data_IF_156349591003
#
_entry.id   IF_156349591003
#
_cell.length_a   1.000
_cell.length_b   1.000
_cell.length_c   1.000
_cell.angle_alpha   90.00
_cell.angle_beta   90.00
_cell.angle_gamma   90.00
#
_symmetry.space_group_name_H-M   'P 1'
#
loop_
_entity.id
_entity.type
_entity.pdbx_description
1 polymer ?
#
# COMPACT_ATOMS: atom_id res chain seq x y z
N UNK A 1 -5.77 -30.42 -45.68
CA UNK A 1 -5.56 -31.16 -45.28
C UNK A 1 -5.56 -31.03 -43.35
N UNK A 2 -6.41 -31.13 -42.79
CA UNK A 2 -6.15 -31.57 -41.46
C UNK A 2 -5.08 -32.18 -40.58
N UNK A 3 -3.93 -31.22 -40.31
CA UNK A 3 -2.80 -32.01 -39.37
C UNK A 3 -2.92 -32.08 -38.13
N UNK A 4 -3.48 -33.04 -37.96
CA UNK A 4 -3.93 -33.56 -36.23
C UNK A 4 -2.29 -33.69 -35.59
N UNK A 5 -2.33 -32.70 -34.53
CA UNK A 5 -0.91 -33.16 -33.83
C UNK A 5 -1.42 -34.08 -32.92
N UNK A 6 -0.84 -35.05 -32.98
CA UNK A 6 -0.71 -36.00 -31.68
C UNK A 6 0.27 -36.25 -31.07
N UNK A 7 0.00 -36.04 -29.55
CA UNK A 7 1.27 -35.82 -28.59
C UNK A 7 1.56 -37.32 -28.50
N UNK A 8 2.43 -38.10 -29.33
CA UNK A 8 3.04 -39.41 -29.01
C UNK A 8 4.05 -39.51 -28.12
N UNK A 9 4.18 -39.00 -27.38
CA UNK A 9 5.49 -38.38 -26.32
C UNK A 9 4.80 -38.47 -25.07
N UNK A 10 3.35 -38.14 -24.79
CA UNK A 10 2.80 -38.65 -23.42
C UNK A 10 3.42 -39.83 -23.14
N UNK A 11 3.94 -39.80 -21.85
CA UNK A 11 4.52 -41.23 -21.41
C UNK A 11 3.36 -41.42 -20.34
N UNK A 12 2.76 -42.78 -20.77
CA UNK A 12 1.73 -43.27 -20.00
C UNK A 12 2.27 -44.14 -18.53
N UNK A 13 1.15 -44.15 -18.05
CA UNK A 13 1.33 -44.73 -16.59
C UNK A 13 2.22 -45.79 -16.30
N UNK A 14 1.70 -46.71 -17.58
CA UNK A 14 2.58 -48.48 -17.75
C UNK A 14 4.18 -47.86 -17.55
N UNK A 15 4.40 -47.03 -18.56
CA UNK A 15 6.17 -46.85 -19.34
C UNK A 15 6.28 -45.65 -17.76
N UNK A 16 5.85 -45.13 -17.29
CA UNK A 16 6.39 -44.46 -15.75
C UNK A 16 6.45 -45.44 -14.74
N UNK A 17 5.76 -46.64 -14.57
CA UNK A 17 6.27 -47.63 -13.31
C UNK A 17 7.19 -48.70 -13.94
N UNK A 18 7.19 -48.61 -15.06
CA UNK A 18 8.94 -49.84 -15.64
C UNK A 18 9.73 -48.89 -15.36
N UNK A 19 9.96 -47.43 -14.62
CA UNK A 19 11.41 -46.95 -14.89
C UNK A 19 11.64 -46.71 -13.35
N UNK A 20 11.01 -47.09 -12.49
CA UNK A 20 11.24 -47.18 -11.01
C UNK A 20 12.18 -47.98 -10.45
N UNK A 21 12.99 -48.63 -11.37
CA UNK A 21 14.12 -49.81 -10.72
C UNK A 21 15.70 -48.74 -11.03
N UNK A 22 15.88 -47.75 -10.88
CA UNK A 22 17.05 -46.56 -11.34
C UNK A 22 16.47 -44.99 -11.69
N UNK A 23 16.37 -44.56 -10.68
CA UNK A 23 16.38 -42.79 -10.89
C UNK A 23 17.27 -41.68 -10.46
N UNK A 24 17.78 -41.51 -11.26
CA UNK A 24 18.34 -40.06 -11.23
C UNK A 24 17.35 -38.88 -11.19
N UNK A 25 16.88 -38.12 -10.53
CA UNK A 25 15.49 -37.35 -10.12
C UNK A 25 15.95 -36.16 -11.69
N UNK A 26 15.00 -35.71 -12.95
CA UNK A 26 15.25 -35.19 -13.83
C UNK A 26 14.51 -33.97 -13.17
N UNK A 27 15.08 -32.81 -13.32
CA UNK A 27 14.18 -31.48 -13.20
C UNK A 27 12.90 -31.58 -13.87
N UNK A 28 12.23 -30.77 -13.42
CA UNK A 28 10.57 -30.63 -13.92
C UNK A 28 10.98 -29.55 -15.41
N UNK A 29 10.86 -30.32 -16.36
CA UNK A 29 11.07 -29.18 -17.58
C UNK A 29 10.01 -28.97 -18.26
N UNK A 30 9.83 -27.69 -18.94
CA UNK A 30 9.00 -26.80 -19.04
C UNK A 30 8.08 -27.30 -20.47
N UNK A 31 8.45 -28.57 -21.31
CA UNK A 31 7.70 -29.24 -22.40
C UNK A 31 6.56 -30.19 -21.37
N UNK A 32 6.68 -30.54 -20.29
CA UNK A 32 5.48 -31.40 -19.40
C UNK A 32 4.51 -30.33 -19.00
N UNK A 33 4.47 -29.35 -19.07
CA UNK A 33 3.14 -28.92 -19.44
C UNK A 33 2.11 -28.94 -20.58
N UNK A 34 0.58 -29.15 -20.18
CA UNK A 34 -0.13 -29.72 -20.64
C UNK A 34 -0.67 -28.16 -21.79
N UNK A 35 -0.76 -28.17 -22.84
CA UNK A 35 -1.51 -26.86 -23.60
C UNK A 35 -3.04 -26.87 -22.95
N UNK A 36 -3.37 -27.81 -22.40
CA UNK A 36 -5.22 -27.32 -21.44
C UNK A 36 -5.04 -26.60 -20.26
N UNK A 37 -4.20 -26.48 -19.54
CA UNK A 37 -3.90 -26.43 -18.22
C UNK A 37 -3.90 -24.52 -18.12
N UNK A 38 -4.10 -24.16 -19.76
CA UNK A 38 -3.98 -22.70 -19.61
C UNK A 38 -5.85 -22.50 -20.00
N UNK A 39 -6.78 -22.87 -20.07
CA UNK A 39 -7.74 -22.58 -20.29
C UNK A 39 -8.97 -22.54 -18.94
N UNK A 40 -8.37 -22.28 -18.01
CA UNK A 40 -8.60 -21.39 -16.14
C UNK A 40 -7.59 -20.65 -16.27
N UNK A 41 -7.70 -19.52 -17.12
CA UNK A 41 -7.31 -17.88 -16.78
C UNK A 41 -7.87 -17.93 -15.17
N UNK A 42 -7.25 -18.54 -14.10
CA UNK A 42 -7.99 -17.49 -12.93
C UNK A 42 -6.92 -16.22 -12.90
N UNK A 43 -7.83 -15.26 -12.91
CA UNK A 43 -7.43 -13.94 -12.84
C UNK A 43 -6.60 -13.50 -12.56
N UNK A 44 -5.17 -13.02 -12.54
CA UNK A 44 -4.06 -12.88 -11.81
C UNK A 44 -4.39 -11.55 -10.79
N UNK A 45 -3.83 -12.30 -9.48
CA UNK A 45 -4.38 -11.54 -8.23
C UNK A 45 -3.91 -9.93 -8.71
N UNK A 46 -4.75 -8.76 -8.36
CA UNK A 46 -3.89 -7.41 -8.13
C UNK A 46 -3.76 -7.00 -6.89
N UNK A 47 -3.05 -6.11 -7.28
CA UNK A 47 -2.20 -5.70 -5.74
C UNK A 47 -2.16 -4.45 -5.30
N UNK A 48 -2.16 -3.92 -3.87
CA UNK A 48 -1.75 -2.53 -4.05
C UNK A 48 -1.10 -2.10 -2.49
N UNK A 49 0.07 -1.74 -2.91
CA UNK A 49 0.44 -0.77 -1.65
C UNK A 49 1.06 0.53 -1.41
N UNK A 50 0.24 0.91 0.00
CA UNK A 50 0.70 2.35 0.51
C UNK A 50 1.65 2.58 1.26
N UNK A 51 3.01 3.27 0.85
CA UNK A 51 4.29 3.55 1.73
C UNK A 51 4.08 5.32 1.90
N UNK A 52 4.31 5.58 3.17
CA UNK A 52 3.78 7.00 3.52
C UNK A 52 5.20 7.58 4.33
N UNK A 53 5.84 8.74 3.79
CA UNK A 53 6.97 9.38 4.43
C UNK A 53 6.57 10.58 5.75
N UNK A 54 6.22 10.56 6.42
CA UNK A 54 6.11 11.34 7.57
C UNK A 54 7.00 13.26 7.53
N UNK A 55 6.00 14.19 7.58
CA UNK A 55 6.71 15.39 7.92
C UNK A 55 7.11 15.90 6.49
N UNK A 56 6.71 15.79 5.46
CA UNK A 56 7.31 16.00 4.06
C UNK A 56 8.95 15.53 3.62
N UNK A 57 9.21 16.16 3.11
CA UNK A 57 10.90 16.46 2.41
C UNK A 57 11.61 17.73 2.54
N UNK A 58 12.58 17.42 1.70
CA UNK A 58 13.87 18.48 1.65
C UNK A 58 13.00 19.01 0.00
N UNK A 59 12.49 19.86 -0.49
CA UNK A 59 11.44 19.89 -0.65
C UNK A 59 12.24 20.28 -2.32
N UNK A 60 13.90 20.89 -1.69
CA UNK A 60 13.89 21.65 -3.32
C UNK A 60 15.10 20.26 -3.35
N UNK A 61 15.22 19.55 -2.78
CA UNK A 61 16.36 18.04 -2.98
C UNK A 61 15.39 17.26 -3.96
N UNK A 62 14.03 17.45 -3.73
CA UNK A 62 13.25 16.27 -4.32
C UNK A 62 12.09 16.73 -5.26
N UNK A 63 11.99 17.68 -5.69
CA UNK A 63 11.13 18.32 -6.93
C UNK A 63 12.10 17.92 -7.65
N UNK A 64 11.51 17.29 -9.13
CA UNK A 64 11.97 17.27 -10.65
C UNK A 64 11.71 18.52 -11.15
N UNK A 65 11.87 18.83 -11.98
CA UNK A 65 11.90 20.51 -12.77
C UNK A 65 11.36 19.92 -13.96
N UNK A 66 11.62 18.99 -14.66
CA UNK A 66 11.32 18.85 -16.23
C UNK A 66 10.00 18.08 -16.01
N UNK A 67 9.06 18.00 -16.88
CA UNK A 67 8.24 16.79 -16.91
C UNK A 67 8.87 16.46 -18.23
N UNK A 68 7.93 14.77 -18.27
CA UNK A 68 7.69 14.08 -19.69
C UNK A 68 8.93 12.80 -19.18
N UNK A 69 9.34 12.41 -20.49
CA UNK A 69 10.22 11.30 -20.47
C UNK A 69 11.61 11.29 -19.95
N UNK A 70 11.85 12.44 -20.50
CA UNK A 70 13.18 12.67 -20.70
C UNK A 70 13.53 13.77 -18.90
N UNK A 71 12.42 13.06 -18.15
CA UNK A 71 12.91 13.52 -16.15
C UNK A 71 14.24 13.61 -16.12
N UNK A 72 15.17 14.41 -15.18
CA UNK A 72 16.22 13.79 -14.40
C UNK A 72 15.82 13.73 -13.03
N UNK A 73 16.32 12.21 -12.39
CA UNK A 73 16.07 12.34 -11.00
C UNK A 73 16.50 13.62 -10.12
N UNK A 74 16.05 13.85 -9.48
CA UNK A 74 16.18 14.75 -8.03
C UNK A 74 17.08 13.46 -7.10
N UNK A 75 17.86 14.56 -6.34
CA UNK A 75 19.37 13.84 -5.70
C UNK A 75 18.55 13.04 -4.51
N UNK A 76 17.18 13.45 -4.11
CA UNK A 76 16.12 12.72 -3.05
C UNK A 76 15.65 11.61 -3.93
N UNK A 77 15.12 11.79 -5.25
CA UNK A 77 14.90 10.59 -6.09
C UNK A 77 15.99 9.41 -6.93
N UNK A 78 16.93 9.87 -6.72
CA UNK A 78 18.27 8.75 -7.68
C UNK A 78 18.42 7.30 -7.33
N UNK A 79 17.98 6.96 -6.32
CA UNK A 79 18.22 5.39 -6.06
C UNK A 79 17.21 5.16 -7.02
N UNK A 80 16.32 5.46 -7.48
CA UNK A 80 14.82 4.68 -7.94
C UNK A 80 15.56 4.66 -9.71
N UNK A 81 16.38 5.12 -9.97
CA UNK A 81 16.54 5.61 -11.73
C UNK A 81 17.02 4.25 -12.23
N UNK A 82 17.19 3.33 -11.71
CA UNK A 82 17.01 1.59 -12.39
C UNK A 82 15.49 0.77 -12.70
N UNK A 83 14.37 1.72 -11.84
CA UNK A 83 13.21 1.54 -11.92
C UNK A 83 12.47 2.60 -13.12
N UNK A 84 13.10 3.43 -13.80
CA UNK A 84 12.76 4.39 -14.41
C UNK A 84 11.19 3.66 -15.24
N UNK A 85 11.43 2.73 -16.13
CA UNK A 85 10.54 2.13 -17.01
C UNK A 85 9.28 1.48 -15.92
N UNK A 86 9.12 1.80 -14.82
CA UNK A 86 8.50 1.26 -14.08
C UNK A 86 7.63 1.98 -12.97
N UNK A 87 8.17 3.50 -13.22
CA UNK A 87 7.57 4.69 -12.43
C UNK A 87 7.37 5.58 -12.92
N UNK A 88 6.52 6.83 -12.30
CA UNK A 88 6.35 7.67 -12.58
C UNK A 88 5.93 9.13 -11.25
N UNK A 89 7.18 9.28 -11.21
CA UNK A 89 7.04 10.57 -10.14
C UNK A 89 5.84 11.78 -11.02
N UNK A 90 5.35 11.86 -9.45
CA UNK A 90 3.92 13.28 -9.88
C UNK A 90 4.40 14.31 -9.00
N UNK A 91 3.87 15.38 -9.60
CA UNK A 91 3.90 16.76 -8.83
C UNK A 91 2.79 17.13 -9.27
N UNK A 92 2.77 18.59 -7.88
CA UNK A 92 1.15 19.17 -8.18
C UNK A 92 0.29 18.58 -7.92
N UNK A 93 -0.26 17.88 -7.01
CA UNK A 93 -1.31 16.70 -6.52
C UNK A 93 -1.11 17.91 -5.12
N UNK A 94 -2.70 17.32 -4.59
CA UNK A 94 -2.79 18.23 -3.05
C UNK A 94 -3.93 17.85 -2.51
N UNK A 95 -4.07 17.64 -1.67
CA UNK A 95 -5.91 17.23 -0.57
C UNK A 95 -6.15 18.66 -0.44
N UNK A 96 -7.33 19.19 -0.75
CA UNK A 96 -7.99 20.33 -0.65
C UNK A 96 -8.41 20.35 0.81
N UNK A 97 -8.97 19.37 1.52
CA UNK A 97 -9.04 19.38 2.40
C UNK A 97 -7.64 19.34 3.79
N UNK A 98 -6.87 19.25 2.88
CA UNK A 98 -5.61 19.03 4.04
C UNK A 98 -4.99 20.34 3.93
N UNK A 99 -5.57 21.47 3.71
CA UNK A 99 -4.50 22.65 3.29
C UNK A 99 -4.42 23.33 4.57
N UNK A 100 -3.24 24.06 4.50
CA UNK A 100 -3.37 24.71 5.99
C UNK A 100 -3.45 24.21 7.00
N UNK A 101 -3.15 22.38 7.40
CA UNK A 101 -3.25 22.21 8.15
C UNK A 101 -1.69 21.19 8.42
N UNK A 102 -1.28 21.31 9.73
CA UNK A 102 -0.04 21.07 10.46
C UNK A 102 0.23 19.19 10.01
N UNK A 103 0.15 18.58 11.46
CA UNK A 103 0.43 17.01 11.46
C UNK A 103 -0.60 16.23 11.21
N UNK A 104 -2.12 16.54 10.50
CA UNK A 104 -3.07 15.83 10.68
C UNK A 104 -2.94 15.51 9.26
N UNK A 105 -2.38 16.01 8.11
CA UNK A 105 -2.19 16.01 6.78
C UNK A 105 -2.31 14.35 6.48
N UNK A 106 -1.73 13.57 7.23
CA UNK A 106 -1.48 11.65 7.73
C UNK A 106 -3.18 11.31 7.22
N UNK A 107 -3.82 11.78 7.68
CA UNK A 107 -5.21 11.57 8.18
C UNK A 107 -5.84 11.55 6.84
N UNK A 108 -5.56 12.56 6.29
CA UNK A 108 -6.39 12.25 4.80
C UNK A 108 -5.69 11.95 3.82
N UNK A 109 -4.41 11.26 3.85
CA UNK A 109 -3.57 11.06 2.76
C UNK A 109 -4.52 9.97 1.61
N UNK A 110 -5.25 9.25 2.12
CA UNK A 110 -5.63 7.54 1.59
C UNK A 110 -6.95 7.92 1.83
N UNK A 111 -8.23 9.03 1.94
CA UNK A 111 -9.25 9.17 2.29
C UNK A 111 -9.69 10.45 1.20
N UNK A 112 -8.98 11.21 1.30
CA UNK A 112 -9.23 12.59 0.47
C UNK A 112 -10.60 13.31 1.30
N UNK A 113 -10.38 12.59 2.91
CA UNK A 113 -11.32 14.11 3.24
C UNK A 113 -10.97 15.43 3.99
N UNK A 114 -11.75 15.61 4.58
CA UNK A 114 -11.61 17.03 4.98
C UNK A 114 -11.21 17.35 6.66
N UNK A 115 -10.07 18.00 6.62
CA UNK A 115 -9.50 18.26 8.33
C UNK A 115 -10.23 19.64 8.69
N UNK A 116 -10.81 19.02 10.09
CA UNK A 116 -11.70 20.08 10.61
C UNK A 116 -11.69 19.88 12.32
N UNK A 117 -12.01 21.02 13.15
CA UNK A 117 -12.40 20.30 14.63
C UNK A 117 -13.79 19.56 14.80
N UNK A 118 -14.74 19.58 13.87
CA UNK A 118 -15.95 18.78 13.42
C UNK A 118 -16.05 17.61 12.54
N UNK A 119 -15.05 17.79 11.72
CA UNK A 119 -15.34 16.96 10.35
C UNK A 119 -14.26 15.20 10.66
N UNK A 120 -15.06 14.84 10.69
CA UNK A 120 -14.97 13.03 10.64
C UNK A 120 -14.63 12.42 9.20
N UNK A 121 -13.81 11.48 9.36
CA UNK A 121 -12.86 11.07 8.45
C UNK A 121 -13.79 9.87 7.44
N UNK A 122 -13.19 9.51 6.68
CA UNK A 122 -14.00 8.15 6.29
C UNK A 122 -13.17 6.96 5.46
N UNK A 123 -13.95 6.10 4.78
CA UNK A 123 -13.06 5.30 4.50
C UNK A 123 -11.92 5.63 3.68
N UNK A 124 -10.85 4.78 3.83
CA UNK A 124 -9.30 5.37 2.91
C UNK A 124 -9.65 4.20 1.72
N UNK A 125 -8.64 4.37 1.39
CA UNK A 125 -8.64 3.68 -0.74
C UNK A 125 -8.43 3.10 -0.53
N UNK A 126 -7.37 2.04 0.59
CA UNK A 126 -7.03 1.06 0.84
C UNK A 126 -7.43 -0.09 1.35
N UNK A 127 -8.66 0.40 2.07
CA UNK A 127 -10.21 -0.42 2.65
C UNK A 127 -10.92 -0.67 1.77
N UNK A 128 -11.22 0.52 0.58
CA UNK A 128 -12.00 0.58 -0.04
C UNK A 128 -12.11 -0.40 -1.34
N UNK A 129 -10.40 -0.63 -1.50
CA UNK A 129 -10.01 -1.69 -2.18
C UNK A 129 -10.09 -2.97 -1.71
N UNK A 130 -9.54 -3.20 -0.37
CA UNK A 130 -9.92 -4.57 0.16
C UNK A 130 -11.79 -4.90 0.49
N UNK A 131 -12.58 -4.60 0.27
CA UNK A 131 -13.61 -4.93 -0.22
C UNK A 131 -14.24 -5.68 -1.12
N UNK A 132 -13.25 -5.06 -2.50
CA UNK A 132 -13.13 -5.90 -3.42
C UNK A 132 -12.10 -7.30 -3.60
N UNK A 133 -11.12 -7.10 -2.60
CA UNK A 133 -10.25 -8.42 -2.42
C UNK A 133 -10.02 -9.50 -1.65
N UNK A 134 -10.62 -9.04 -0.39
CA UNK A 134 -10.42 -9.54 0.97
C UNK A 134 -11.78 -10.49 0.65
N UNK A 135 -12.85 -11.04 -0.12
CA UNK A 135 -13.40 -12.22 -0.26
C UNK A 135 -12.11 -13.50 -0.68
N UNK A 136 -10.99 -12.65 -1.55
CA UNK A 136 -10.17 -13.71 -2.25
C UNK A 136 -9.01 -14.14 -1.01
N UNK A 137 -8.62 -13.23 0.04
CA UNK A 137 -8.04 -13.43 0.75
C UNK A 137 -7.91 -13.75 1.96
N UNK A 138 -7.04 -14.52 2.74
CA UNK A 138 -7.61 -14.71 4.99
C UNK A 138 -7.55 -13.25 5.29
N UNK A 139 -6.49 -12.50 4.97
CA UNK A 139 -6.43 -11.07 5.56
C UNK A 139 -6.98 -9.96 4.70
N UNK A 140 -7.89 -9.33 5.36
CA UNK A 140 -8.23 -8.12 4.05
C UNK A 140 -7.24 -7.08 3.73
N UNK A 141 -7.00 -6.22 4.63
CA UNK A 141 -5.71 -5.80 4.69
C UNK A 141 -4.24 -6.21 5.30
N UNK A 142 -3.11 -5.69 5.51
CA UNK A 142 -1.95 -5.66 6.26
C UNK A 142 -1.92 -3.97 6.75
N UNK A 143 -1.83 -3.63 7.86
CA UNK A 143 -1.71 -2.14 8.50
C UNK A 143 -0.37 -2.20 9.67
N UNK A 144 0.71 -1.34 8.53
CA UNK A 144 1.97 -1.42 9.54
C UNK A 144 2.15 0.19 9.54
N UNK A 145 2.62 0.32 10.36
CA UNK A 145 3.47 2.01 11.09
C UNK A 145 4.43 1.81 12.08
N UNK A 146 5.79 2.46 11.68
CA UNK A 146 6.70 2.42 12.84
C UNK A 146 6.38 3.44 14.20
N UNK A 147 5.69 4.20 13.65
CA UNK A 147 5.25 5.47 15.23
C UNK A 147 3.90 5.67 14.52
N UNK A 148 3.26 6.24 15.61
CA UNK A 148 1.71 6.65 15.39
C UNK A 148 0.84 5.84 15.20
N UNK A 149 -0.03 6.03 14.38
CA UNK A 149 -0.93 5.26 14.20
C UNK A 149 -1.21 4.32 12.42
N UNK A 150 -2.21 3.63 11.93
CA UNK A 150 -2.04 3.41 10.73
C UNK A 150 -2.76 4.01 9.85
N UNK A 151 -2.40 4.00 8.10
CA UNK A 151 -3.31 5.11 7.57
C UNK A 151 -4.48 4.67 6.67
N UNK A 152 -4.92 3.35 7.53
CA UNK A 152 -6.34 2.96 7.13
C UNK A 152 -7.24 3.53 7.96
N UNK A 153 -8.43 3.61 7.16
CA UNK A 153 -9.89 3.96 7.80
C UNK A 153 -11.04 3.48 7.50
N UNK A 154 -12.14 2.90 8.56
CA UNK A 154 -13.13 2.65 8.36
C UNK A 154 -14.06 3.30 7.49
N UNK A 155 -15.35 2.69 6.90
CA UNK A 155 -16.16 4.23 6.67
C UNK A 155 -16.53 4.83 7.61
N UNK A 156 -16.59 4.49 8.75
CA UNK A 156 -17.07 5.34 9.77
C UNK A 156 -16.06 6.30 10.33
N UNK A 157 -15.20 6.17 9.11
CA UNK A 157 -13.74 7.29 9.88
C UNK A 157 -13.24 6.27 11.30
N UNK A 158 -13.18 5.35 11.41
CA UNK A 158 -12.68 5.29 13.14
C UNK A 158 -10.93 4.79 12.42
N UNK A 159 -10.24 5.07 12.62
CA UNK A 159 -8.62 3.98 12.31
C UNK A 159 -8.69 3.22 12.34
N UNK A 160 -7.81 2.54 11.89
CA UNK A 160 -7.28 0.55 11.95
C UNK A 160 -5.92 0.99 12.78
N UNK A 161 -5.64 -0.24 13.84
CA UNK A 161 -4.92 -0.44 14.92
C UNK A 161 -3.73 -0.90 13.65
N UNK A 162 -2.02 -0.25 13.92
CA UNK A 162 -1.26 -0.74 12.89
C UNK A 162 -0.51 -1.41 13.98
N UNK A 163 0.07 -2.89 13.34
CA UNK A 163 1.04 -3.55 13.46
C UNK A 163 2.85 -2.72 13.95
N UNK A 164 3.57 -3.29 14.36
CA UNK A 164 4.71 -2.98 14.62
C UNK A 164 6.22 -3.54 14.62
N UNK A 165 6.16 -4.70 15.50
CA UNK A 165 7.14 -5.90 15.70
C UNK A 165 7.23 -6.95 14.25
N UNK A 166 8.05 -6.76 13.70
CA UNK A 166 8.54 -7.64 12.54
C UNK A 166 7.97 -8.98 12.82
N UNK A 167 8.69 -9.52 13.88
CA UNK A 167 7.87 -11.15 14.16
C UNK A 167 6.22 -10.88 14.65
N UNK A 168 5.68 -10.19 14.82
CA UNK A 168 4.36 -9.98 15.69
C UNK A 168 3.31 -9.93 14.24
N UNK A 169 4.14 -9.13 13.22
CA UNK A 169 3.88 -8.75 11.65
C UNK A 169 3.97 -10.71 11.14
N UNK A 170 4.80 -11.02 11.13
CA UNK A 170 4.72 -12.37 10.88
C UNK A 170 3.91 -13.17 11.17
N UNK A 171 3.92 -13.39 12.65
CA UNK A 171 2.52 -14.56 13.52
C UNK A 171 1.65 -14.46 13.16
N UNK A 172 0.58 -12.69 12.72
CA UNK A 172 0.14 -12.93 12.87
C UNK A 172 -0.94 -13.39 10.95
N UNK A 173 0.02 -13.44 10.03
CA UNK A 173 -0.22 -13.43 8.91
C UNK A 173 0.17 -15.00 8.58
N UNK A 174 1.09 -16.00 9.49
CA UNK A 174 1.96 -17.11 9.02
C UNK A 174 2.16 -17.96 10.02
N UNK A 175 1.42 -17.38 11.29
CA UNK A 175 1.75 -18.50 12.53
C UNK A 175 0.30 -18.89 12.74
N UNK A 176 0.30 -20.54 13.32
CA UNK A 176 -0.74 -21.11 13.52
C UNK A 176 -1.59 -20.05 14.76
N UNK A 177 -3.09 -19.94 14.96
CA UNK A 177 -3.43 -19.05 16.10
C UNK A 177 -2.90 -19.37 17.44
N UNK A 178 -2.29 -18.84 18.43
CA UNK A 178 -2.19 -19.40 19.95
C UNK A 178 -3.31 -20.12 20.79
N UNK A 179 -3.02 -21.07 20.88
CA UNK A 179 -4.31 -22.02 21.70
C UNK A 179 -5.10 -22.70 20.37
N UNK A 180 -4.58 -23.08 19.31
CA UNK A 180 -5.22 -23.02 18.14
C UNK A 180 -6.47 -23.02 17.39
N UNK A 181 -6.21 -23.85 16.41
CA UNK A 181 -7.87 -23.39 15.43
C UNK A 181 -8.94 -22.95 16.90
N UNK A 182 -9.26 -23.84 17.10
CA UNK A 182 -10.25 -24.17 17.98
C UNK A 182 -10.57 -23.41 19.20
N UNK A 183 -9.27 -22.92 19.37
CA UNK A 183 -9.42 -21.56 20.00
C UNK A 183 -10.22 -20.43 19.65
N UNK A 184 -9.61 -20.26 18.28
CA UNK A 184 -9.63 -18.65 17.65
C UNK A 184 -11.39 -19.18 17.13
N UNK A 185 -11.74 -19.91 16.69
CA UNK A 185 -13.15 -20.18 16.09
C UNK A 185 -14.37 -20.39 17.06
N UNK A 186 -13.70 -20.59 18.58
CA UNK A 186 -14.61 -19.80 19.52
C UNK A 186 -14.96 -19.14 19.92
N UNK A 187 -13.69 -18.05 19.69
CA UNK A 187 -13.77 -16.41 20.22
C UNK A 187 -14.63 -16.01 18.73
N UNK A 188 -14.47 -16.11 17.48
CA UNK A 188 -15.29 -16.04 16.63
C UNK A 188 -16.58 -15.91 16.44
N UNK A 189 -16.71 -17.20 16.63
CA UNK A 189 -18.45 -18.09 16.88
C UNK A 189 -18.99 -16.70 18.21
N UNK A 190 -18.30 -16.96 19.35
CA UNK A 190 -19.29 -15.44 20.03
C UNK A 190 -19.22 -14.51 19.76
N UNK A 191 -17.74 -13.64 19.23
CA UNK A 191 -18.56 -12.72 18.64
C UNK A 191 -19.54 -12.32 17.28
N UNK A 192 -19.72 -13.43 16.43
CA UNK A 192 -21.19 -13.20 16.21
C UNK A 192 -22.26 -13.45 16.61
N UNK A 193 -22.03 -14.18 17.47
CA UNK A 193 -23.29 -14.21 18.16
C UNK A 193 -23.67 -12.82 19.22
N UNK A 194 -22.45 -11.92 19.84
CA UNK A 194 -22.77 -10.66 20.41
C UNK A 194 -23.13 -10.01 19.00
N UNK A 195 -22.93 -9.85 18.08
CA UNK A 195 -23.25 -9.12 16.60
C UNK A 195 -24.55 -8.96 16.57
N UNK A 196 -24.60 -10.94 16.67
CA UNK A 196 -26.65 -11.23 15.97
C UNK A 196 -27.39 -10.58 17.10
N UNK A 197 -26.89 -10.80 18.22
CA UNK A 197 -28.10 -9.99 19.35
C UNK A 197 -27.82 -8.45 19.40
N UNK A 198 -26.94 -7.91 18.99
CA UNK A 198 -27.04 -6.24 18.68
C UNK A 198 -27.97 -5.87 17.56
N UNK A 199 -27.83 -6.34 16.58
CA UNK A 199 -28.33 -6.09 15.38
C UNK A 199 -30.05 -6.90 15.71
N UNK A 200 -30.48 -7.75 16.32
CA UNK A 200 -31.94 -8.01 17.24
C UNK A 200 -32.56 -6.51 17.95
N UNK A 201 -31.70 -6.09 19.16
CA UNK A 201 -31.92 -4.81 19.12
C UNK A 201 -32.63 -3.52 18.87
N UNK A 202 -31.59 -3.61 17.65
CA UNK A 202 -31.47 -2.24 17.10
C UNK A 202 -32.51 -2.46 16.12
N UNK A 203 -33.07 -3.59 15.76
CA UNK A 203 -34.56 -3.76 15.03
C UNK A 203 -35.41 -3.58 16.16
N UNK A 204 -35.26 -3.88 17.05
CA UNK A 204 -36.72 -3.14 18.07
C UNK A 204 -36.65 -2.05 18.24
N UNK A 205 -35.44 -1.11 17.81
CA UNK A 205 -35.32 0.09 18.44
C UNK A 205 -35.78 0.85 16.71
N UNK A 206 -35.84 0.28 16.09
CA UNK A 206 -35.85 0.88 14.41
C UNK A 206 -37.57 1.39 14.86
N UNK A 207 -38.36 0.27 14.99
CA UNK A 207 -39.67 0.22 15.29
C UNK A 207 -40.31 1.11 16.19
N UNK A 208 -39.58 2.19 17.26
CA UNK A 208 -39.97 2.76 18.25
C UNK A 208 -38.98 4.37 17.94
N UNK A 209 -38.32 4.88 16.85
CA UNK A 209 -37.89 6.02 16.54
C UNK A 209 -38.36 6.59 15.50
N UNK A 210 -38.47 8.02 15.84
CA UNK A 210 -38.37 8.82 15.03
C UNK A 210 -37.79 9.22 13.60
N UNK A 211 -38.39 9.83 12.67
CA UNK A 211 -37.22 9.90 11.38
C UNK A 211 -36.47 10.60 11.46
N UNK A 212 -35.67 11.13 12.66
CA UNK A 212 -34.73 12.08 12.08
C UNK A 212 -33.91 11.05 13.43
N UNK A 213 -33.91 10.00 13.69
CA UNK A 213 -32.65 9.23 14.11
C UNK A 213 -32.03 8.05 13.77
N UNK A 214 -33.18 7.76 12.57
CA UNK A 214 -32.76 6.52 11.35
C UNK A 214 -31.89 6.64 10.95
N UNK A 215 -31.07 7.94 10.19
CA UNK A 215 -29.94 7.80 9.09
C UNK A 215 -28.53 7.82 10.57
N UNK A 216 -28.47 7.55 11.77
CA UNK A 216 -27.69 7.16 12.47
C UNK A 216 -27.82 5.70 12.62
N UNK A 217 -28.94 5.55 13.08
CA UNK A 217 -28.67 3.93 13.44
C UNK A 217 -28.57 3.33 11.51
N UNK A 218 -29.27 3.64 10.74
CA UNK A 218 -28.18 2.89 9.41
C UNK A 218 -26.94 2.92 9.01
N UNK A 219 -26.44 3.89 9.69
CA UNK A 219 -24.60 3.98 9.41
C UNK A 219 -24.13 3.08 10.63
N UNK A 220 -25.08 2.98 11.55
CA UNK A 220 -24.52 2.09 12.97
C UNK A 220 -24.88 0.23 12.16
N UNK A 221 -26.15 -0.14 12.04
CA UNK A 221 -26.55 -1.25 11.27
C UNK A 221 -25.86 -1.51 10.05
N UNK A 222 -25.19 -0.58 9.53
CA UNK A 222 -24.14 -1.00 8.19
C UNK A 222 -22.49 -1.45 8.89
N UNK A 223 -22.42 -0.60 10.01
CA UNK A 223 -20.85 -1.07 10.08
C UNK A 223 -21.22 -2.40 11.35
N UNK A 224 -22.16 -2.39 11.79
CA UNK A 224 -22.31 -4.20 12.41
C UNK A 224 -22.33 -5.33 11.39
N UNK A 225 -23.23 -4.43 10.46
CA UNK A 225 -23.54 -5.80 9.24
C UNK A 225 -21.83 -5.85 8.64
N UNK A 226 -21.23 -4.92 8.17
CA UNK A 226 -19.52 -5.38 7.54
C UNK A 226 -18.56 -6.22 8.87
N UNK A 227 -18.93 -6.13 10.50
CA UNK A 227 -18.36 -6.56 11.21
C UNK A 227 -18.58 -8.03 11.58
N UNK A 228 -19.83 -8.53 11.33
CA UNK A 228 -20.56 -9.69 11.26
C UNK A 228 -19.68 -10.75 9.92
N UNK A 229 -20.10 -9.74 8.54
CA UNK A 229 -19.26 -10.29 7.17
C UNK A 229 -17.79 -10.85 7.48
N UNK A 230 -17.08 -9.56 8.05
CA UNK A 230 -15.70 -10.10 8.62
C UNK A 230 -15.84 -11.26 9.35
N UNK A 231 -16.23 -11.06 10.77
CA UNK A 231 -16.40 -12.21 10.95
C UNK A 231 -16.26 -13.79 11.11
N UNK A 232 -17.78 -13.88 10.23
CA UNK A 232 -18.28 -14.91 9.07
C UNK A 232 -16.79 -15.61 8.27
N UNK A 233 -16.38 -14.31 7.73
CA UNK A 233 -15.45 -15.12 6.72
C UNK A 233 -13.84 -15.35 7.65
N UNK A 234 -13.29 -14.63 8.71
CA UNK A 234 -12.47 -14.79 9.00
C UNK A 234 -12.36 -16.60 9.84
N UNK A 235 -14.06 -16.98 10.71
CA UNK A 235 -14.31 -18.40 10.99
C UNK A 235 -14.13 -19.33 9.70
N UNK A 236 -14.52 -19.00 8.50
CA UNK A 236 -14.00 -19.66 7.32
C UNK A 236 -12.75 -20.02 6.71
N UNK A 237 -11.63 -18.96 6.82
CA UNK A 237 -10.55 -19.02 6.50
C UNK A 237 -9.81 -19.91 7.33
N UNK A 238 -10.67 -19.88 8.87
CA UNK A 238 -9.41 -21.05 9.74
C UNK A 238 -9.39 -22.82 9.16
N UNK A 239 -10.82 -22.91 7.79
CA UNK A 239 -10.82 -24.18 7.09
C UNK A 239 -8.98 -24.56 6.12
N UNK A 240 -8.58 -23.27 5.77
CA UNK A 240 -7.93 -23.19 5.21
C UNK A 240 -6.53 -23.36 5.52
N UNK A 241 -5.37 -24.18 5.17
CA UNK A 241 -4.00 -24.45 5.68
C UNK A 241 -3.74 -22.99 5.43
N UNK A 242 -2.71 -22.46 6.60
CA UNK A 242 -1.93 -21.86 6.04
C UNK A 242 -0.74 -21.66 4.83
N UNK A 243 -0.24 -20.63 3.86
CA UNK A 243 1.05 -20.92 3.07
C UNK A 243 1.81 -21.50 3.18
N UNK A 244 2.66 -22.77 2.67
CA UNK A 244 3.99 -23.09 3.21
C UNK A 244 4.71 -22.08 2.85
N UNK A 245 5.78 -22.18 3.71
CA UNK A 245 6.70 -20.81 3.55
C UNK A 245 8.35 -21.84 3.43
N UNK A 246 9.27 -21.24 2.54
CA UNK A 246 10.85 -21.09 2.94
C UNK A 246 11.48 -21.46 4.06
N UNK A 247 12.40 -21.99 4.12
CA UNK A 247 13.28 -21.65 5.51
C UNK A 247 14.18 -20.26 5.31
N UNK A 248 14.23 -20.20 4.40
CA UNK A 248 15.02 -18.65 3.74
C UNK A 248 13.83 -17.50 3.89
N UNK A 249 12.57 -17.37 3.41
CA UNK A 249 11.31 -16.55 3.69
C UNK A 249 11.57 -16.66 4.97
N UNK A 250 11.47 -17.73 6.06
CA UNK A 250 11.55 -17.68 7.35
C UNK A 250 12.38 -16.74 8.05
N UNK A 251 13.32 -16.90 7.91
CA UNK A 251 14.49 -16.71 8.25
C UNK A 251 14.94 -14.75 7.99
N UNK A 252 14.46 -14.41 7.22
CA UNK A 252 14.01 -12.98 6.26
C UNK A 252 13.03 -12.50 7.03
N UNK A 253 11.75 -12.78 7.07
CA UNK A 253 10.90 -12.37 7.79
C UNK A 253 10.19 -12.65 9.25
N UNK A 254 10.81 -13.65 10.30
CA UNK A 254 10.24 -13.92 11.22
C UNK A 254 11.50 -13.85 11.87
N UNK A 255 11.53 -12.32 12.52
CA UNK A 255 13.00 -11.54 12.97
C UNK A 255 12.45 -10.30 14.05
N UNK A 256 13.11 -10.20 15.12
CA UNK A 256 12.78 -8.56 15.68
C UNK A 256 14.14 -7.91 15.14
N UNK A 257 13.96 -6.55 14.57
CA UNK A 257 14.60 -5.72 13.99
C UNK A 257 15.08 -4.60 15.29
N UNK A 258 16.30 -3.97 16.02
CA UNK A 258 16.37 -2.80 16.86
C UNK A 258 16.56 -1.55 16.06
N UNK A 259 15.47 -0.95 16.97
CA UNK A 259 15.23 0.48 16.08
C UNK A 259 15.90 1.41 15.81
N UNK A 260 17.41 0.71 15.88
CA UNK A 260 18.77 1.81 15.44
C UNK A 260 19.02 1.17 14.12
N UNK A 261 18.15 0.22 13.99
CA UNK A 261 18.84 -0.18 11.82
C UNK A 261 17.63 -0.27 11.39
N UNK A 262 16.99 1.10 11.27
CA UNK A 262 16.06 1.67 10.25
C UNK A 262 16.05 1.16 8.82
N UNK A 263 17.10 0.62 8.32
CA UNK A 263 16.85 -0.17 6.88
C UNK A 263 17.20 -1.79 6.84
N UNK A 264 17.40 -2.67 7.92
CA UNK A 264 17.16 -3.47 8.13
C UNK A 264 15.20 -4.13 8.39
N UNK A 265 15.05 -2.63 9.72
CA UNK A 265 13.36 -2.99 9.56
C UNK A 265 12.77 -2.67 8.38
N UNK A 266 12.86 -1.33 7.81
CA UNK A 266 12.15 -1.10 6.61
C UNK A 266 12.57 -2.17 5.50
N UNK A 267 13.38 -3.10 5.22
CA UNK A 267 13.60 -4.06 4.57
C UNK A 267 12.64 -4.92 4.97
N UNK A 268 12.53 -5.61 6.39
CA UNK A 268 12.55 -6.82 6.98
C UNK A 268 10.36 -6.34 6.67
N UNK A 269 9.87 -5.39 7.13
CA UNK A 269 8.66 -5.28 6.58
C UNK A 269 8.12 -4.94 5.06
N UNK A 270 9.38 -4.81 4.18
CA UNK A 270 8.71 -4.92 2.54
C UNK A 270 9.01 -6.66 2.33
N UNK A 271 9.70 -7.17 3.11
CA UNK A 271 9.97 -8.57 2.70
C UNK A 271 8.79 -9.51 3.19
N UNK A 272 8.49 -8.94 4.42
CA UNK A 272 6.91 -9.10 4.71
C UNK A 272 5.95 -9.16 3.77
N UNK A 273 5.67 -7.85 3.05
CA UNK A 273 4.66 -7.44 2.40
C UNK A 273 4.60 -8.29 0.76
N UNK A 274 5.95 -8.38 0.26
CA UNK A 274 6.40 -9.13 -0.26
C UNK A 274 5.91 -10.66 -0.66
N UNK A 275 6.05 -11.27 0.58
CA UNK A 275 6.04 -12.73 0.74
C UNK A 275 4.38 -12.89 1.25
N UNK A 276 3.27 -11.61 1.84
CA UNK A 276 2.20 -11.71 1.50
C UNK A 276 1.12 -11.52 0.78
N UNK A 277 2.43 -10.90 -0.53
CA UNK A 277 1.66 -10.72 -1.69
C UNK A 277 2.32 -12.07 -2.80
N UNK A 278 2.73 -12.85 -2.11
CA UNK A 278 3.53 -13.96 -2.77
C UNK A 278 2.96 -15.32 -2.88
N UNK A 279 2.15 -15.37 -1.28
CA UNK A 279 1.55 -16.22 -0.84
C UNK A 279 -0.18 -16.11 -0.40
N UNK A 280 -0.42 -15.07 -0.96
CA UNK A 280 -1.68 -14.00 -1.34
C UNK A 280 -2.94 -14.35 -0.52
N UNK A 281 -1.99 -14.31 0.78
CA UNK A 281 -2.78 -14.34 2.05
C UNK A 281 -3.65 -13.02 2.28
N UNK A 282 -2.59 -11.78 1.72
CA UNK A 282 -3.36 -10.11 1.43
C UNK A 282 -3.02 -9.97 0.15
N UNK A 283 -4.04 -8.89 -0.18
CA UNK A 283 -3.34 -8.12 -1.65
C UNK A 283 -3.51 -6.89 -0.98
N UNK A 284 -3.48 -5.75 -0.15
CA UNK A 284 -3.72 -4.91 0.18
C UNK A 284 -2.87 -4.32 1.40
N UNK A 285 -1.61 -3.60 1.32
CA UNK A 285 -0.49 -3.14 2.79
C UNK A 285 -0.63 -1.65 2.66
N UNK A 286 -0.89 -1.09 4.09
CA UNK A 286 -0.33 0.12 3.99
C UNK A 286 1.27 -0.08 5.04
N UNK A 287 2.14 0.73 5.09
CA UNK A 287 3.40 1.21 5.63
C UNK A 287 4.00 2.13 5.16
N UNK A 288 3.19 3.26 7.24
CA UNK A 288 4.00 4.65 7.29
C UNK A 288 4.82 4.17 8.03
N UNK A 289 6.49 5.17 7.72
CA UNK A 289 7.41 4.79 7.64
C UNK A 289 7.68 6.10 8.80
N UNK A 290 7.11 6.72 9.68
CA UNK A 290 6.93 7.41 11.07
C UNK A 290 5.19 8.51 11.05
N UNK A 291 4.71 8.83 12.40
CA UNK A 291 3.55 9.28 12.38
C UNK A 291 4.91 10.90 11.78
N UNK A 292 3.25 11.92 11.45
CA UNK A 292 3.55 12.87 11.31
C UNK A 292 3.98 14.03 12.65
N UNK A 293 4.62 14.60 13.12
CA UNK A 293 5.26 14.98 14.91
C UNK A 293 6.11 13.72 15.54
N UNK A 294 6.03 12.56 14.72
CA UNK A 294 6.52 11.21 15.66
C UNK A 294 7.28 10.63 14.79
N UNK A 295 8.56 11.04 14.10
CA UNK A 295 9.32 10.46 12.98
C UNK A 295 10.75 10.05 13.83
N UNK A 296 11.23 9.15 13.59
CA UNK A 296 12.42 8.58 14.62
C UNK A 296 13.71 8.73 13.48
N UNK A 297 15.08 8.69 14.31
CA UNK A 297 16.23 9.06 13.70
C UNK A 297 16.63 7.82 12.97
N UNK A 298 17.86 8.02 12.35
CA UNK A 298 18.47 6.77 11.49
C UNK A 298 19.71 6.90 11.85
N UNK A 299 19.91 6.26 12.91
CA UNK A 299 21.92 6.42 13.46
C UNK A 299 22.60 5.89 12.22
N UNK A 300 21.86 4.74 11.69
CA UNK A 300 23.12 4.07 10.47
C UNK A 300 23.58 4.93 9.62
N UNK A 301 22.79 5.64 9.05
CA UNK A 301 23.33 7.22 8.05
C UNK A 301 23.97 7.98 9.17
N UNK A 302 24.46 8.31 10.05
CA UNK A 302 24.92 9.45 11.09
C UNK A 302 23.55 9.84 11.38
N UNK A 303 22.98 10.16 11.57
CA UNK A 303 21.73 10.69 11.59
C UNK A 303 20.83 10.82 12.72
N UNK A 304 21.25 11.36 14.64
CA UNK A 304 20.86 11.37 15.42
C UNK A 304 19.35 12.26 15.64
N UNK A 305 19.20 13.22 14.77
CA UNK A 305 17.96 13.75 15.04
C UNK A 305 16.92 13.11 14.76
N UNK A 306 15.78 13.45 15.21
CA UNK A 306 14.15 12.85 14.60
C UNK A 306 14.15 13.87 13.19
N UNK A 307 13.41 12.54 12.37
CA UNK A 307 13.00 13.35 10.91
C UNK A 307 12.02 14.69 10.80
N UNK A 308 11.40 14.57 12.50
CA UNK A 308 10.75 15.61 12.62
C UNK A 308 11.26 17.34 12.86
N UNK A 309 12.40 16.55 13.45
CA UNK A 309 13.44 17.88 13.78
C UNK A 309 13.95 18.42 12.51
N UNK A 310 14.58 17.47 11.64
CA UNK A 310 15.16 17.56 10.53
C UNK A 310 14.22 18.69 9.66
N UNK A 311 12.73 18.14 9.67
CA UNK A 311 11.94 18.89 9.10
C UNK A 311 11.65 20.40 9.10
N UNK A 312 12.15 20.86 10.05
CA UNK A 312 11.79 22.21 10.61
C UNK A 312 12.89 22.91 10.75
N UNK A 313 13.73 22.47 9.76
CA UNK A 313 15.41 23.11 9.47
C UNK A 313 15.44 24.40 9.26
N UNK A 314 14.78 25.26 9.83
CA UNK A 314 14.77 26.91 9.64
C UNK A 314 15.48 27.51 8.52
N UNK A 315 16.18 26.94 7.64
CA UNK A 315 16.73 27.15 6.98
C UNK A 315 18.50 27.08 7.17
N UNK A 316 18.50 26.16 8.20
CA UNK A 316 19.92 25.63 8.26
C UNK A 316 20.45 24.71 7.38
N UNK A 317 21.71 24.67 6.69
CA UNK A 317 22.06 24.10 5.60
C UNK A 317 22.46 22.44 6.49
N UNK A 318 23.02 22.50 7.42
CA UNK A 318 23.25 20.86 7.83
C UNK A 318 21.95 20.32 8.05
N UNK A 319 20.71 20.35 8.50
CA UNK A 319 19.53 19.83 8.72
C UNK A 319 19.28 19.64 7.36
N UNK A 320 19.00 20.48 6.91
CA UNK A 320 18.65 20.30 5.02
C UNK A 320 19.06 19.18 4.72
N UNK A 321 20.87 19.32 4.49
CA UNK A 321 21.36 18.23 3.95
C UNK A 321 20.85 16.67 4.66
N UNK A 322 20.68 16.78 5.64
CA UNK A 322 20.49 15.42 6.80
C UNK A 322 19.43 15.09 6.18
N UNK A 323 18.06 15.77 6.03
CA UNK A 323 16.74 15.62 5.78
C UNK A 323 17.07 15.23 4.28
N UNK A 324 17.69 16.08 3.24
CA UNK A 324 17.85 15.22 2.23
C UNK A 324 18.17 13.55 2.29
N UNK A 325 19.18 13.62 2.74
CA UNK A 325 20.07 11.97 3.05
C UNK A 325 18.94 11.23 3.17
N UNK A 326 18.18 11.39 4.80
CA UNK A 326 17.12 10.66 5.06
C UNK A 326 16.18 10.47 3.62
N UNK A 327 15.93 11.54 3.28
CA UNK A 327 14.85 11.10 1.88
C UNK A 327 15.55 10.28 0.93
N UNK A 328 16.46 10.37 0.58
CA UNK A 328 17.31 9.67 -0.36
C UNK A 328 17.58 8.31 0.50
N UNK A 329 18.17 8.18 1.26
CA UNK A 329 17.52 6.67 2.19
C UNK A 329 16.31 6.49 2.70
N UNK A 330 15.35 6.66 2.63
CA UNK A 330 14.25 6.24 2.68
C UNK A 330 13.55 5.44 1.23
N UNK A 331 14.02 6.63 0.02
CA UNK A 331 13.68 6.14 -1.25
C UNK A 331 14.47 4.86 -1.85
N UNK A 332 15.89 4.82 -1.31
CA UNK A 332 16.61 3.76 -1.13
C UNK A 332 15.99 2.32 -0.32
N UNK A 333 15.35 2.35 0.27
CA UNK A 333 14.20 1.28 0.57
C UNK A 333 13.21 0.75 0.08
N UNK A 334 12.84 1.81 -0.42
CA UNK A 334 11.33 1.94 -1.76
C UNK A 334 11.98 0.70 -2.90
N UNK A 335 13.08 1.75 -3.29
CA UNK A 335 13.57 0.85 -4.52
C UNK A 335 14.39 -0.68 -4.59
N UNK A 336 14.20 -1.12 -3.09
CA UNK A 336 14.40 -2.27 -2.82
C UNK A 336 13.24 -3.15 -2.96
N UNK A 337 12.15 -2.51 -2.13
CA UNK A 337 11.16 -3.36 -2.58
C UNK A 337 10.19 -3.02 -3.92
N UNK A 338 10.57 -2.64 -4.77
CA UNK A 338 10.22 -2.99 -5.98
C UNK A 338 11.18 -3.80 -6.63
N UNK A 339 12.76 -3.60 -6.48
CA UNK A 339 13.35 -4.80 -6.73
C UNK A 339 12.99 -6.30 -6.24
N UNK A 340 12.56 -5.95 -4.81
CA UNK A 340 11.75 -7.32 -4.53
C UNK A 340 10.76 -7.81 -5.23
N UNK A 341 9.91 -7.46 -5.61
CA UNK A 341 8.59 -7.32 -6.43
C UNK A 341 9.00 -7.80 -7.85
N UNK A 342 9.99 -7.30 -8.30
CA UNK A 342 10.49 -7.82 -9.93
C UNK A 342 10.68 -9.20 -9.42
N UNK A 343 11.52 -9.68 -8.61
CA UNK A 343 12.35 -10.48 -8.60
C UNK A 343 11.08 -11.98 -8.19
N UNK A 344 10.44 -11.41 -7.06
CA UNK A 344 9.48 -12.29 -6.84
C UNK A 344 8.25 -12.88 -7.73
N UNK A 345 8.06 -13.89 -8.00
CA UNK A 345 7.35 -14.40 -8.78
C UNK A 345 6.09 -15.01 -8.09
N UNK A 346 4.76 -14.52 -8.65
CA UNK A 346 3.66 -15.11 -7.61
C UNK A 346 3.22 -16.46 -7.86
N UNK A 347 1.96 -16.92 -7.80
CA UNK A 347 1.67 -18.22 -7.74
C UNK A 347 1.01 -18.96 -8.89
N UNK A 348 1.29 -17.93 -10.17
CA UNK A 348 0.86 -18.13 -11.50
C UNK A 348 2.34 -18.25 -12.41
N UNK A 349 3.61 -17.99 -11.38
CA UNK A 349 4.92 -17.90 -11.82
C UNK A 349 5.56 -16.20 -12.43
N UNK A 350 4.31 -15.20 -12.57
CA UNK A 350 4.22 -13.94 -13.00
C UNK A 350 5.31 -12.89 -12.15
N UNK A 351 6.63 -11.95 -12.56
CA UNK A 351 6.92 -11.22 -11.63
C UNK A 351 5.58 -10.26 -10.75
N UNK A 352 5.65 -10.39 -9.12
CA UNK A 352 4.65 -9.67 -8.51
C UNK A 352 4.22 -7.88 -9.07
N UNK A 353 5.55 -7.56 -9.20
CA UNK A 353 5.97 -6.10 -9.63
C UNK A 353 4.94 -5.81 -10.89
N UNK A 354 4.15 -6.42 -11.59
CA UNK A 354 3.68 -6.30 -13.02
C UNK A 354 2.18 -6.33 -12.04
N UNK A 355 1.59 -7.18 -11.16
CA UNK A 355 0.21 -6.88 -10.77
C UNK A 355 0.00 -6.11 -9.30
N UNK A 356 0.81 -5.33 -9.14
CA UNK A 356 1.16 -4.99 -8.00
C UNK A 356 1.41 -3.23 -8.07
N UNK A 357 0.16 -2.26 -7.78
CA UNK A 357 0.70 -0.87 -7.43
C UNK A 357 1.00 -0.57 -6.31
N UNK A 358 2.17 0.60 -6.49
CA UNK A 358 2.69 0.70 -4.94
C UNK A 358 3.03 3.02 -5.38
N UNK A 359 2.50 2.99 -3.98
CA UNK A 359 2.56 4.32 -3.96
C UNK A 359 3.24 4.80 -3.05
N UNK A 360 4.22 5.42 -2.91
CA UNK A 360 5.05 6.41 -1.58
C UNK A 360 4.83 7.78 -2.34
N UNK A 361 4.78 8.37 -0.88
CA UNK A 361 4.84 9.85 -0.73
C UNK A 361 4.47 10.09 0.69
N UNK A 362 3.99 11.39 0.81
CA UNK A 362 3.76 11.61 1.91
C UNK A 362 2.75 12.97 1.88
N UNK A 363 1.89 13.53 2.90
CA UNK A 363 0.78 14.61 2.97
C UNK A 363 0.91 15.56 3.15
N UNK A 364 2.26 16.12 2.65
CA UNK A 364 3.04 17.01 3.01
C UNK A 364 4.42 17.59 2.09
N UNK A 365 4.23 18.26 1.61
CA UNK A 365 5.72 18.30 0.64
C UNK A 365 7.02 19.45 1.64
N UNK A 366 6.40 20.10 2.18
CA UNK A 366 7.60 21.28 3.08
C UNK A 366 7.05 21.27 4.38
N UNK A 367 7.82 20.27 5.04
CA UNK A 367 7.75 20.34 6.48
C UNK A 367 7.67 21.46 7.36
N UNK A 368 8.31 22.27 7.31
CA UNK A 368 8.90 23.36 8.05
C UNK A 368 8.00 24.44 7.94
N UNK A 369 7.19 24.47 7.16
CA UNK A 369 5.82 25.50 7.13
C UNK A 369 5.09 24.89 7.39
N UNK A 370 4.77 23.40 7.27
CA UNK A 370 3.93 22.45 6.90
C UNK A 370 2.91 22.53 5.66
N UNK A 371 3.61 22.91 4.64
CA UNK A 371 3.32 22.89 2.90
C UNK A 371 2.71 21.99 2.43
N UNK A 372 1.13 22.04 2.48
CA UNK A 372 0.77 20.73 2.16
C UNK A 372 -0.01 20.43 0.74
N UNK A 373 0.95 20.97 -0.55
CA UNK A 373 0.12 21.31 -1.61
C UNK A 373 1.87 20.95 -2.66
N UNK A 374 1.68 20.29 -4.04
CA UNK A 374 2.86 19.66 -4.44
C UNK A 374 2.99 18.62 -3.92
N UNK A 375 2.27 17.41 -3.69
CA UNK A 375 2.77 16.31 -2.97
C UNK A 375 3.81 15.34 -3.12
N UNK A 376 5.34 15.19 -2.38
CA UNK A 376 6.12 14.13 -3.31
C UNK A 376 5.97 12.94 -3.29
N UNK A 377 5.07 12.35 -4.82
CA UNK A 377 4.21 11.33 -4.81
C UNK A 377 5.21 10.59 -5.84
N UNK A 378 4.64 9.42 -5.29
CA UNK A 378 6.24 8.30 -6.95
C UNK A 378 4.83 7.25 -7.13
N UNK A 379 4.23 6.72 -7.89
CA UNK A 379 3.45 5.64 -8.29
C UNK A 379 4.46 4.62 -9.01
N UNK A 380 4.32 3.48 -8.44
CA UNK A 380 5.16 2.50 -9.45
C UNK A 380 4.60 1.19 -9.87
N UNK A 381 4.80 0.13 -10.48
CA UNK A 381 4.38 -1.17 -10.59
C UNK A 381 2.95 -1.17 -10.90
N UNK A 382 2.18 -2.57 -11.48
CA UNK A 382 1.06 -2.04 -11.85
C UNK A 382 0.78 -2.40 -13.33
N UNK A 383 2.11 -2.38 -14.10
CA UNK A 383 2.35 -2.42 -15.80
C UNK A 383 1.22 -3.66 -16.22
N UNK A 384 0.85 -4.71 -16.25
CA UNK A 384 -0.21 -5.51 -15.64
C UNK A 384 -1.68 -4.93 -15.94
N UNK A 385 -1.71 -3.97 -15.25
CA UNK A 385 -3.60 -3.32 -14.62
C UNK A 385 -3.25 -2.35 -15.61
N UNK A 386 -2.28 -2.08 -16.96
CA UNK A 386 -2.34 -1.09 -17.76
C UNK A 386 -2.07 0.33 -17.56
N UNK A 387 -1.27 0.04 -16.53
CA UNK A 387 -0.26 1.88 -16.13
C UNK A 387 0.79 1.58 -16.61
N UNK A 388 1.02 2.80 -17.28
CA UNK A 388 2.56 3.30 -18.39
C UNK A 388 3.37 4.01 -17.76
N UNK A 389 4.20 3.24 -17.61
CA UNK A 389 5.27 4.56 -16.65
C UNK A 389 6.46 5.02 -17.70
N UNK A 390 7.85 5.25 -16.70
CA UNK A 390 8.59 6.22 -17.46
C UNK A 390 8.97 7.68 -17.96
N UNK A 391 8.02 8.57 -17.37
CA UNK A 391 7.46 9.86 -17.16
C UNK A 391 7.63 10.71 -16.10
N UNK A 392 7.89 11.83 -16.27
CA UNK A 392 7.49 12.24 -14.69
C UNK A 392 6.14 13.36 -15.01
N UNK A 393 5.17 13.33 -14.20
CA UNK A 393 3.57 14.02 -14.37
C UNK A 393 3.25 15.31 -13.40
N UNK A 394 3.63 15.93 -14.37
CA UNK A 394 3.02 17.14 -13.64
C UNK A 394 2.23 18.56 -13.76
N UNK A 395 1.44 18.29 -12.35
CA UNK A 395 0.00 18.90 -12.66
C UNK A 395 0.22 20.59 -12.46
N UNK A 396 1.34 20.92 -12.27
CA UNK A 396 1.64 22.51 -12.13
C UNK A 396 2.01 22.95 -13.39
N UNK A 397 2.11 22.38 -14.66
CA UNK A 397 2.25 22.92 -15.90
C UNK A 397 1.14 23.71 -16.22
N UNK A 398 1.40 24.69 -17.28
CA UNK A 398 0.44 25.78 -17.32
C UNK A 398 0.10 26.34 -16.38
N UNK A 399 0.17 26.58 -15.36
CA UNK A 399 -0.62 26.84 -13.77
C UNK A 399 0.55 27.76 -12.92
N UNK A 400 2.12 27.36 -13.79
CA UNK A 400 3.16 28.22 -12.64
C UNK A 400 4.06 28.40 -13.83
N UNK A 401 5.11 29.64 -13.38
CA UNK A 401 6.40 30.32 -14.34
C UNK A 401 7.29 29.18 -14.48
N UNK A 402 7.20 27.98 -13.96
CA UNK A 402 7.89 26.93 -13.75
C UNK A 402 9.31 27.11 -12.85
N UNK A 403 9.75 25.86 -11.86
CA UNK A 403 10.48 25.64 -10.78
C UNK A 403 11.77 26.68 -10.49
N UNK A 404 11.78 27.38 -9.61
CA UNK A 404 12.80 28.29 -9.21
C UNK A 404 13.53 28.00 -7.71
N UNK A 405 14.05 26.88 -8.43
CA UNK A 405 14.85 25.90 -6.87
C UNK A 405 15.99 27.13 -6.54
N UNK A 406 16.31 27.79 -7.01
CA UNK A 406 16.92 28.96 -6.94
C UNK A 406 17.06 29.96 -6.41
N UNK A 407 15.60 30.23 -6.04
CA UNK A 407 15.02 30.99 -5.16
C UNK A 407 13.82 30.26 -4.02
N UNK A 408 14.59 29.76 -3.02
CA UNK A 408 13.67 29.05 -2.32
C UNK A 408 12.12 29.20 -1.50
N UNK A 409 12.39 30.51 -1.57
CA UNK A 409 11.14 31.57 -1.38
C UNK A 409 9.72 31.19 -2.19
N UNK A 410 9.92 31.25 -3.44
CA UNK A 410 9.27 30.76 -4.83
C UNK A 410 8.52 29.74 -4.64
N UNK A 411 9.38 28.63 -4.29
CA UNK A 411 9.55 26.82 -4.89
C UNK A 411 8.92 26.87 -2.97
N UNK A 412 8.80 27.38 -2.56
CA UNK A 412 8.16 27.20 -0.84
C UNK A 412 6.93 27.74 -0.91
N UNK A 413 6.07 28.91 -1.73
CA UNK A 413 4.63 29.15 -1.72
C UNK A 413 3.85 28.11 -2.67
N UNK A 414 4.78 27.12 -3.85
CA UNK A 414 4.58 26.38 -4.39
C UNK A 414 3.93 25.08 -3.43
N UNK A 415 4.63 24.76 -3.05
CA UNK A 415 4.26 23.88 -1.62
C UNK A 415 3.24 24.03 -0.72
N UNK A 416 3.13 25.03 -0.84
CA UNK A 416 1.99 25.88 0.24
C UNK A 416 0.62 26.00 -0.44
N UNK A 417 0.85 26.96 -1.58
CA UNK A 417 -0.35 26.79 -2.42
C UNK A 417 -0.21 26.10 -3.71
N UNK A 418 -1.30 25.45 -4.05
CA UNK A 418 -1.09 24.35 -5.09
C UNK A 418 -1.20 25.68 -6.21
N UNK A 419 -0.56 25.53 -7.56
CA UNK A 419 -0.16 25.99 -8.47
C UNK A 419 -1.79 25.52 -9.27
N UNK A 420 -1.79 24.18 -9.04
CA UNK A 420 -3.73 23.82 -9.89
C UNK A 420 -4.48 23.64 -8.92
N UNK A 421 -5.50 24.37 -8.48
CA UNK A 421 -6.48 24.10 -7.95
C UNK A 421 -7.14 22.69 -8.29
N UNK A 422 -7.37 22.39 -9.23
CA UNK A 422 -8.04 21.19 -10.13
C UNK A 422 -7.27 19.70 -9.83
N UNK A 423 -5.94 19.97 -9.20
CA UNK A 423 -5.01 18.87 -8.94
C UNK A 423 -5.31 18.14 -7.75
N UNK A 424 -6.34 17.55 -7.60
CA UNK A 424 -6.37 16.85 -6.33
C UNK A 424 -6.15 15.36 -6.09
N UNK A 425 -5.04 14.74 -5.26
CA UNK A 425 -4.72 13.69 -5.26
C UNK A 425 -5.81 12.36 -4.93
N UNK A 426 -6.65 12.74 -4.53
CA UNK A 426 -7.90 11.70 -5.17
C UNK A 426 -8.69 11.40 -6.19
N UNK A 427 -7.84 12.13 -7.27
CA UNK A 427 -7.89 11.85 -8.82
C UNK A 427 -6.92 10.40 -8.80
N UNK A 428 -5.45 9.73 -7.93
CA UNK A 428 -4.88 9.73 -8.52
C UNK A 428 -4.96 7.88 -7.71
N UNK A 429 -5.89 8.14 -6.50
CA UNK A 429 -6.44 7.14 -5.59
C UNK A 429 -8.01 6.59 -6.50
N UNK A 430 -8.64 7.23 -7.12
CA UNK A 430 -9.55 6.86 -7.92
C UNK A 430 -9.28 5.97 -8.73
N UNK A 431 -8.06 6.72 -9.40
CA UNK A 431 -7.37 5.61 -10.77
C UNK A 431 -6.89 4.43 -10.21
N UNK A 432 -5.96 4.17 -9.08
CA UNK A 432 -5.60 3.06 -8.79
C UNK A 432 -6.44 2.52 -8.05
N UNK A 433 -7.55 2.70 -7.37
CA UNK A 433 -9.16 1.68 -6.86
C UNK A 433 -9.68 1.28 -7.97
N UNK A 434 -9.97 1.75 -9.09
CA UNK A 434 -10.30 1.43 -10.88
C UNK A 434 -9.58 0.39 -11.04
N UNK A 435 -8.06 0.30 -11.25
CA UNK A 435 -7.73 -0.40 -11.78
C UNK A 435 -7.28 -1.86 -10.83
N UNK A 436 -7.78 -1.63 -9.51
CA UNK A 436 -8.05 -2.84 -8.75
C UNK A 436 -9.57 -3.38 -8.55
N UNK A 437 -9.91 -2.96 -9.59
CA UNK A 437 -11.70 -3.46 -10.08
C UNK A 437 -12.70 -2.36 -9.05
N UNK A 438 -12.27 -1.87 -8.34
CA UNK A 438 -13.48 -0.45 -7.80
C UNK A 438 -14.26 -0.17 -8.59
N UNK A 439 -15.90 -0.32 -8.79
CA UNK A 439 -16.40 0.28 -9.81
C UNK A 439 -16.72 1.57 -8.99
N UNK A 440 -16.40 2.12 -9.02
CA UNK A 440 -16.87 3.95 -8.46
C UNK A 440 -15.79 5.25 -9.86
N UNK A 441 -17.06 6.06 -9.45
CA UNK A 441 -17.06 7.14 -10.68
C UNK A 441 -16.15 8.61 -9.86
N UNK A 442 -16.49 8.47 -8.44
CA UNK A 442 -15.65 9.23 -7.52
C UNK A 442 -14.92 8.52 -6.27
N UNK A 443 -14.28 9.21 -5.75
CA UNK A 443 -13.32 8.90 -4.39
C UNK A 443 -13.25 10.16 -3.78
N UNK A 444 -13.48 10.21 -2.65
CA UNK A 444 -13.05 11.47 -1.68
C UNK A 444 -13.56 12.68 -2.17
N UNK A 445 -12.49 13.80 -2.70
CA UNK A 445 -12.92 14.95 -3.44
C UNK A 445 -12.28 14.91 -5.12
N UNK A 446 -12.43 13.55 -5.45
CA UNK A 446 -11.70 13.23 -6.86
C UNK A 446 -12.94 13.97 -7.98
N UNK A 447 -12.39 14.95 -8.73
CA UNK A 447 -12.98 16.22 -9.59
C UNK A 447 -12.69 15.65 -11.24
N UNK A 448 -11.49 14.98 -11.59
CA UNK A 448 -11.25 13.93 -12.66
C UNK A 448 -10.53 12.82 -12.72
N UNK A 449 -10.33 12.16 -13.75
CA UNK A 449 -9.89 11.15 -14.41
C UNK A 449 -8.01 11.80 -13.95
N UNK A 450 -7.22 10.55 -14.13
CA UNK A 450 -5.67 11.07 -14.71
C UNK A 450 -5.64 9.26 -15.21
N UNK A 451 -5.05 9.44 -16.03
CA UNK A 451 -4.52 8.66 -17.33
C UNK A 451 -2.52 8.48 -17.33
N UNK A 452 -2.50 7.28 -17.05
CA UNK A 452 -1.42 7.18 -16.88
C UNK A 452 -0.69 5.64 -18.09
#
# INVERSE_FOLDING_TARGET
MSNFLSQSWLIDRRHALRALGTCISLPFLECMVPLKAAEGTTATPKRSAFIYLANGVHSLNYQITTPGKDYQFSRSLKPLEKHREVITPISGLHHPGALSHHHNCISVWLTGGKLGPSDRNTISIDQKIAEITAPHTRYPSMEVALTGESLGWTADGVRLPSMRRCSEIFASLFAEPKGGTATQRRALRRKASVLDANLMEVRQLEQAMGTADKGRLDQYLTSVREAEIRTKRADAWLDTPLPALSEEDRKRTNRDVAATMAGDYFRTVYDLMVLAFQTDVTRVATFSLGGEGDAFSIPEIGITESRHQLSHHGGDAGYMEKLTKYDTFAIEQFSYFLTRLAETKDLNGKPLLGTTMALFGSGMSYGHSHGNANLPLVLAGGSDLGLKHGSHLDFNQGHFSGYRLDKPGEHYSLCSRPANPNAHMSNLLLLMAQRMGVEADKFGDSNQMIDL
#
